data_IF_282386245522
#
_entry.id   IF_282386245522
#
_cell.length_a   1.000
_cell.length_b   1.000
_cell.length_c   1.000
_cell.angle_alpha   90.00
_cell.angle_beta   90.00
_cell.angle_gamma   90.00
#
_symmetry.space_group_name_H-M   'P 1'
#
loop_
_entity.id
_entity.type
_entity.pdbx_description
1 polymer ?
#
# COMPACT_ATOMS: atom_id res chain seq x y z
N UNK A 1 5.64 -68.84 4.99
CA UNK A 1 3.93 -67.57 4.69
C UNK A 1 4.08 -66.74 5.68
N UNK A 2 4.93 -65.56 4.74
CA UNK A 2 5.59 -64.54 5.80
C UNK A 2 4.79 -63.36 5.65
N UNK A 3 3.43 -63.20 6.21
CA UNK A 3 2.99 -61.92 6.58
C UNK A 3 3.39 -60.95 7.43
N UNK A 4 4.07 -59.69 7.16
CA UNK A 4 3.88 -58.19 7.11
C UNK A 4 4.05 -57.94 8.45
N UNK A 5 4.97 -57.65 9.14
CA UNK A 5 5.40 -56.76 9.74
C UNK A 5 5.02 -54.98 9.32
N UNK A 6 4.22 -54.51 9.50
CA UNK A 6 4.01 -52.89 9.17
C UNK A 6 3.23 -52.05 10.14
N UNK A 7 4.43 -50.97 9.81
CA UNK A 7 5.18 -50.33 11.49
C UNK A 7 4.03 -49.02 11.63
N UNK A 8 4.28 -48.96 12.48
CA UNK A 8 3.34 -47.97 13.42
C UNK A 8 3.86 -45.92 13.17
N UNK A 9 4.44 -46.11 12.08
CA UNK A 9 4.71 -44.75 11.49
C UNK A 9 3.70 -43.58 10.97
N UNK A 10 2.62 -44.18 10.76
CA UNK A 10 1.77 -43.62 9.89
C UNK A 10 0.32 -42.67 9.98
N UNK A 11 0.45 -42.31 11.38
CA UNK A 11 -0.56 -41.07 12.10
C UNK A 11 -0.38 -39.88 12.44
N UNK A 12 1.27 -39.17 11.79
CA UNK A 12 1.18 -37.78 12.29
C UNK A 12 1.01 -36.89 11.34
N UNK A 13 0.67 -37.56 10.15
CA UNK A 13 0.27 -36.37 9.16
C UNK A 13 -0.77 -35.82 8.55
N UNK A 14 -1.93 -35.99 9.59
CA UNK A 14 -3.31 -35.57 9.25
C UNK A 14 -3.90 -34.19 10.36
N UNK A 15 -3.31 -33.91 11.58
CA UNK A 15 -3.69 -32.70 11.80
C UNK A 15 -3.21 -31.49 11.44
N UNK A 16 -2.47 -31.35 10.67
CA UNK A 16 -1.94 -29.97 10.48
C UNK A 16 -2.31 -28.89 9.49
N UNK A 17 -3.84 -29.26 9.13
CA UNK A 17 -4.46 -28.29 7.84
C UNK A 17 -5.34 -27.13 8.54
N UNK A 18 -6.01 -27.40 9.89
CA UNK A 18 -6.70 -26.73 10.08
C UNK A 18 -6.44 -25.31 10.92
N UNK A 19 -5.17 -24.61 10.63
CA UNK A 19 -4.77 -23.46 11.41
C UNK A 19 -4.64 -22.38 10.45
N UNK A 20 -4.77 -22.25 9.04
CA UNK A 20 -4.86 -21.26 8.13
C UNK A 20 -6.38 -20.61 7.98
N UNK A 21 -7.05 -20.23 8.69
CA UNK A 21 -8.22 -19.49 9.14
C UNK A 21 -7.82 -17.99 8.50
N UNK A 22 -8.07 -17.44 7.28
CA UNK A 22 -8.36 -16.18 7.35
C UNK A 22 -9.08 -15.82 7.30
N UNK A 23 -8.82 -14.68 8.40
CA UNK A 23 -9.76 -13.33 9.21
C UNK A 23 -9.87 -12.40 7.95
N UNK A 24 -11.00 -12.67 7.43
CA UNK A 24 -11.42 -11.58 6.25
C UNK A 24 -12.10 -10.54 7.20
N UNK A 25 -10.99 -9.63 7.99
CA UNK A 25 -11.43 -8.53 8.62
C UNK A 25 -12.28 -7.54 7.16
N UNK A 26 -13.36 -7.05 7.21
CA UNK A 26 -14.21 -6.41 5.98
C UNK A 26 -13.57 -4.80 5.80
N UNK A 27 -13.10 -5.15 4.83
CA UNK A 27 -12.04 -4.63 3.85
C UNK A 27 -12.82 -2.38 3.75
N UNK A 28 -12.73 -2.27 4.78
CA UNK A 28 -13.11 -1.03 4.84
C UNK A 28 -12.02 -0.13 3.31
N UNK A 29 -12.30 0.24 2.41
CA UNK A 29 -11.66 1.00 1.40
C UNK A 29 -10.88 2.02 1.90
N UNK A 30 -9.65 2.12 2.29
CA UNK A 30 -8.70 3.15 2.76
C UNK A 30 -9.14 4.75 1.41
N UNK A 31 -9.64 5.36 1.97
CA UNK A 31 -9.06 6.57 1.08
C UNK A 31 -7.98 7.45 1.21
N UNK A 32 -6.70 7.97 0.12
CA UNK A 32 -6.40 8.14 0.21
C UNK A 32 -5.97 9.79 -0.51
N UNK A 33 -5.84 10.99 0.17
CA UNK A 33 -5.92 11.73 -0.50
C UNK A 33 -4.29 12.50 -0.77
N UNK A 34 -3.78 13.14 -2.12
CA UNK A 34 -2.75 13.41 -2.53
C UNK A 34 -3.13 14.85 -2.70
N UNK A 35 -2.64 15.96 -2.09
CA UNK A 35 -2.15 16.72 -2.44
C UNK A 35 -0.94 17.80 -3.46
N UNK A 36 -0.70 18.03 -4.07
CA UNK A 36 0.69 18.47 -5.03
C UNK A 36 0.55 19.88 -5.51
N UNK A 37 1.67 20.79 -5.67
CA UNK A 37 2.01 21.80 -5.60
C UNK A 37 1.85 22.28 -7.27
N UNK A 38 1.28 21.98 -8.25
CA UNK A 38 0.97 21.64 -9.47
C UNK A 38 1.88 20.60 -10.16
N UNK A 39 1.73 20.41 -11.70
CA UNK A 39 2.50 18.91 -12.61
C UNK A 39 4.20 19.39 -11.99
N UNK A 40 4.41 18.81 -11.79
CA UNK A 40 5.82 19.05 -11.98
C UNK A 40 6.45 17.47 -12.09
N UNK A 41 7.72 17.14 -12.99
CA UNK A 41 8.35 15.78 -13.07
C UNK A 41 9.00 15.28 -11.81
N UNK A 42 9.37 16.16 -10.82
CA UNK A 42 9.46 15.46 -9.38
C UNK A 42 8.83 14.67 -8.58
N UNK A 43 7.73 15.70 -8.24
CA UNK A 43 6.89 15.65 -7.53
C UNK A 43 5.72 14.60 -8.15
N UNK A 44 5.77 14.39 -9.60
CA UNK A 44 4.99 12.87 -10.61
C UNK A 44 5.89 12.04 -10.21
N UNK A 45 6.89 11.96 -9.99
CA UNK A 45 7.75 10.60 -9.45
C UNK A 45 8.04 10.36 -8.14
N UNK A 46 7.46 11.11 -7.29
CA UNK A 46 7.36 11.11 -5.60
C UNK A 46 6.43 10.69 -5.10
N UNK A 47 4.98 10.68 -6.04
CA UNK A 47 3.69 10.06 -5.80
C UNK A 47 3.45 8.32 -6.56
N UNK A 48 4.78 8.40 -7.50
CA UNK A 48 3.97 6.94 -8.26
C UNK A 48 4.97 6.40 -7.21
N UNK A 49 6.44 6.96 -6.80
CA UNK A 49 7.22 5.95 -5.50
C UNK A 49 6.34 5.95 -4.34
N UNK A 50 5.03 6.50 -3.98
CA UNK A 50 4.57 6.40 -2.86
C UNK A 50 3.51 5.31 -3.11
N UNK A 51 2.87 5.19 -4.37
CA UNK A 51 1.74 4.43 -4.40
C UNK A 51 2.17 3.10 -4.54
N UNK A 52 3.57 2.79 -5.30
CA UNK A 52 4.43 1.63 -4.76
C UNK A 52 5.12 1.07 -3.87
N UNK A 53 4.92 2.04 -3.19
CA UNK A 53 5.49 1.23 -1.75
C UNK A 53 4.64 0.82 -1.32
N UNK A 54 3.69 1.21 -0.95
CA UNK A 54 2.02 1.49 -0.64
C UNK A 54 1.47 -0.07 -0.96
N UNK A 55 1.48 -0.24 -2.58
CA UNK A 55 1.24 -1.30 -2.82
C UNK A 55 2.37 -2.54 -2.57
N UNK A 56 3.60 -2.45 -1.65
CA UNK A 56 4.55 -3.23 -1.00
C UNK A 56 4.11 -3.66 -0.06
N UNK A 57 3.46 -3.01 0.82
CA UNK A 57 2.74 -3.09 2.12
C UNK A 57 1.62 -3.62 2.16
N UNK A 58 1.00 -4.06 0.84
CA UNK A 58 -0.30 -4.71 0.93
C UNK A 58 -1.68 -3.97 0.51
N UNK A 59 -0.95 -2.61 0.30
CA UNK A 59 -2.11 -1.99 0.00
C UNK A 59 -2.29 -1.50 -1.57
N UNK A 60 -2.95 -2.19 -1.94
CA UNK A 60 -3.40 -2.26 -3.75
C UNK A 60 -4.61 -0.87 -3.89
N UNK A 61 -4.36 -0.56 -5.03
CA UNK A 61 -5.41 0.26 -5.72
C UNK A 61 -6.38 -0.25 -6.16
N UNK A 62 -7.59 -0.13 -5.57
CA UNK A 62 -8.80 -0.73 -6.56
C UNK A 62 -9.63 -1.76 -5.51
N UNK A 63 -8.44 -2.70 -4.64
CA UNK A 63 -8.76 -3.61 -3.77
C UNK A 63 -9.23 -3.20 -2.34
N UNK A 64 -8.31 -2.22 -1.64
CA UNK A 64 -8.06 -1.43 -0.26
C UNK A 64 -8.00 -0.46 -0.26
N UNK A 65 -7.42 0.51 -0.81
CA UNK A 65 -7.26 1.70 -1.14
C UNK A 65 -7.89 2.58 -2.36
N UNK A 66 -7.61 3.63 -2.33
CA UNK A 66 -8.70 4.87 -3.64
C UNK A 66 -7.91 5.80 -3.55
N UNK A 67 -7.02 6.35 -4.28
CA UNK A 67 -6.09 7.65 -4.75
C UNK A 67 -7.34 8.95 -5.22
N UNK A 68 -6.78 10.00 -4.14
CA UNK A 68 -7.49 11.27 -5.00
C UNK A 68 -6.35 12.06 -5.23
N UNK A 69 -5.59 12.69 -6.35
CA UNK A 69 -4.69 13.04 -6.42
C UNK A 69 -5.24 14.57 -6.77
N UNK A 70 -5.52 15.62 -6.26
CA UNK A 70 -5.73 17.11 -6.13
C UNK A 70 -4.46 17.74 -6.43
N UNK A 71 -4.26 18.75 -7.58
CA UNK A 71 -3.04 19.54 -8.23
C UNK A 71 -3.66 21.04 -7.91
N UNK A 72 -2.48 21.34 -6.92
CA UNK A 72 -3.57 22.94 -6.45
C UNK A 72 -2.02 23.54 -7.16
N UNK A 73 -2.85 24.09 -8.19
CA UNK A 73 -1.88 25.26 -8.79
C UNK A 73 -2.04 26.47 -8.02
N UNK A 74 -1.46 26.63 -7.04
CA UNK A 74 -0.83 28.00 -6.21
C UNK A 74 0.06 28.92 -7.06
N UNK A 75 -0.45 29.90 -7.81
CA UNK A 75 0.71 30.77 -8.38
C UNK A 75 1.71 31.26 -7.25
N UNK A 76 2.94 29.98 -7.83
CA UNK A 76 4.22 30.62 -7.04
C UNK A 76 4.43 31.92 -6.93
N UNK A 77 4.98 32.60 -5.93
CA UNK A 77 5.34 34.18 -5.81
C UNK A 77 6.70 33.70 -6.73
N UNK A 78 6.77 34.02 -8.04
CA UNK A 78 8.17 34.08 -8.73
C UNK A 78 8.97 35.65 -8.69
N UNK A 79 8.56 36.07 -7.23
CA UNK A 79 9.37 37.52 -7.13
C UNK A 79 9.50 38.02 -6.05
N UNK A 80 11.11 37.77 -5.42
CA UNK A 80 11.94 37.96 -4.41
C UNK A 80 11.19 39.33 -4.25
N UNK A 81 10.08 40.02 -4.51
CA UNK A 81 10.20 41.58 -4.53
C UNK A 81 8.56 42.22 -3.81
N UNK A 82 8.39 41.33 -2.48
CA UNK A 82 7.38 41.47 -1.69
C UNK A 82 8.43 42.00 -0.24
N UNK A 83 9.81 43.05 -0.33
CA UNK A 83 10.24 42.98 1.14
C UNK A 83 9.80 44.86 0.79
N UNK A 84 8.71 44.83 1.94
CA UNK A 84 8.41 46.53 2.21
C UNK A 84 9.49 47.09 2.22
N UNK A 85 9.28 48.27 1.33
CA UNK A 85 10.65 49.11 1.21
C UNK A 85 10.79 49.95 2.91
N UNK A 86 11.37 49.87 3.59
CA UNK A 86 11.82 49.98 4.69
C UNK A 86 12.03 51.76 4.56
N UNK A 87 10.63 52.66 5.04
CA UNK A 87 10.92 54.03 4.91
C UNK A 87 11.62 54.30 6.14
#
# INVERSE_FOLDING_TARGET
MNWRRTSLWGTIAISLTAMFGDVAHADEVAKIGIAQFGRHPQLDLITESFKEELSKLGHQEGKNVSYNLKQVLRPFPCSTDDRPAAF
#
